data_IF_946275333233
#
_entry.id   IF_946275333233
#
_cell.length_a   1.000
_cell.length_b   1.000
_cell.length_c   1.000
_cell.angle_alpha   90.00
_cell.angle_beta   90.00
_cell.angle_gamma   90.00
#
_symmetry.space_group_name_H-M   'P 1'
#
loop_
_entity.id
_entity.type
_entity.pdbx_description
1 polymer ?
#
# COMPACT_ATOMS: atom_id res chain seq x y z
N UNK A 1 6.75 10.32 -13.59
CA UNK A 1 8.01 9.42 -13.86
C UNK A 1 7.73 8.35 -12.76
N UNK A 2 7.59 7.24 -12.79
CA UNK A 2 8.15 5.68 -11.90
C UNK A 2 8.76 6.43 -10.76
N UNK A 3 8.21 6.86 -9.96
CA UNK A 3 9.78 7.02 -8.84
C UNK A 3 10.49 5.62 -8.34
N UNK A 4 11.50 5.00 -7.85
CA UNK A 4 12.54 4.35 -7.74
C UNK A 4 11.27 3.33 -6.55
N UNK A 5 10.93 3.98 -5.81
CA UNK A 5 9.81 3.53 -4.37
C UNK A 5 8.75 2.31 -4.81
N UNK A 6 8.87 2.34 -6.50
CA UNK A 6 7.12 1.69 -6.97
C UNK A 6 7.73 0.62 -7.83
N UNK A 7 7.96 -0.80 -8.00
CA UNK A 7 7.72 -1.68 -9.20
C UNK A 7 5.79 -1.99 -9.44
N UNK A 8 5.81 -1.62 -10.73
CA UNK A 8 4.10 -1.61 -11.13
C UNK A 8 3.76 -2.81 -11.56
N UNK A 9 4.57 -3.98 -11.71
CA UNK A 9 4.08 -5.12 -11.52
C UNK A 9 2.94 -5.54 -12.93
N UNK A 10 2.40 -6.27 -12.86
CA UNK A 10 1.30 -6.57 -14.13
C UNK A 10 0.15 -5.95 -13.37
N UNK A 11 -0.64 -5.69 -14.24
CA UNK A 11 -1.79 -5.29 -14.37
C UNK A 11 -3.05 -6.77 -13.79
N UNK A 12 -4.17 -5.95 -13.11
CA UNK A 12 -4.92 -6.59 -12.44
C UNK A 12 -5.86 -7.84 -13.15
N UNK A 13 -5.86 -7.81 -14.37
CA UNK A 13 -6.42 -8.96 -15.35
C UNK A 13 -5.74 -10.07 -15.49
N UNK A 14 -4.41 -10.03 -14.97
CA UNK A 14 -3.62 -10.86 -14.97
C UNK A 14 -3.99 -12.33 -13.63
N UNK A 15 -4.83 -11.28 -12.96
CA UNK A 15 -4.84 -12.60 -11.84
C UNK A 15 -5.46 -13.51 -11.73
N UNK A 16 -5.95 -14.21 -12.88
CA UNK A 16 -6.03 -15.19 -13.33
C UNK A 16 -5.11 -16.10 -13.92
N UNK A 17 -4.42 -15.87 -14.37
CA UNK A 17 -3.07 -16.07 -14.01
C UNK A 17 -2.83 -17.41 -13.25
N UNK A 18 -2.61 -16.79 -11.90
CA UNK A 18 -1.92 -17.19 -11.12
C UNK A 18 -2.80 -18.29 -10.05
N UNK A 19 -2.59 -19.32 -9.73
CA UNK A 19 -3.24 -20.05 -7.97
C UNK A 19 -3.34 -18.96 -7.07
N UNK A 20 -4.47 -19.33 -6.03
CA UNK A 20 -4.60 -19.04 -5.10
C UNK A 20 -3.58 -18.75 -4.03
N UNK A 21 -2.67 -19.98 -3.95
CA UNK A 21 -1.51 -20.05 -3.73
C UNK A 21 -0.51 -18.66 -3.20
N UNK A 22 -0.63 -18.57 -5.04
CA UNK A 22 0.41 -17.73 -5.27
C UNK A 22 0.08 -16.06 -4.90
N UNK A 23 -1.51 -15.81 -5.19
CA UNK A 23 -2.13 -14.27 -4.94
C UNK A 23 -1.96 -14.24 -3.46
N UNK A 24 -2.33 -15.26 -2.52
CA UNK A 24 -1.95 -14.85 -1.28
C UNK A 24 -0.31 -14.77 -1.14
N UNK A 25 0.57 -15.46 -1.33
CA UNK A 25 1.87 -15.07 -1.37
C UNK A 25 2.14 -13.89 -2.03
N UNK A 26 1.54 -12.96 -3.07
CA UNK A 26 1.97 -11.46 -3.13
C UNK A 26 0.91 -10.75 -2.23
N UNK A 27 0.00 -10.93 -1.98
CA UNK A 27 -0.86 -10.26 -1.02
C UNK A 27 -0.21 -10.06 0.42
N UNK A 28 0.90 -11.30 0.44
CA UNK A 28 1.62 -10.92 1.77
C UNK A 28 2.65 -10.07 1.67
N UNK A 29 3.17 -10.34 0.32
CA UNK A 29 5.07 -9.94 -0.12
C UNK A 29 4.35 -8.03 -0.15
N UNK A 30 3.42 -7.80 -0.91
CA UNK A 30 2.69 -6.45 -0.98
C UNK A 30 2.37 -5.80 0.55
N UNK A 31 2.11 -6.53 1.76
CA UNK A 31 1.82 -5.64 3.18
C UNK A 31 2.99 -5.81 3.39
N UNK A 32 4.10 -6.38 2.87
CA UNK A 32 5.68 -6.34 4.01
C UNK A 32 6.46 -4.58 2.89
N UNK A 33 5.84 -5.23 1.59
CA UNK A 33 6.51 -3.90 0.93
C UNK A 33 5.96 -2.49 1.42
N UNK A 34 4.46 -2.57 2.05
CA UNK A 34 3.62 -1.58 2.58
C UNK A 34 4.21 -0.83 3.97
N UNK A 35 4.31 -1.75 4.73
CA UNK A 35 4.98 -1.45 5.80
C UNK A 35 6.12 -1.05 6.10
N UNK A 36 7.03 -1.82 5.17
CA UNK A 36 8.69 -1.18 5.07
C UNK A 36 8.47 0.41 4.54
N UNK A 37 8.00 0.57 3.42
CA UNK A 37 7.68 1.70 2.44
C UNK A 37 7.53 2.61 4.17
N UNK A 38 6.25 2.63 4.11
CA UNK A 38 5.82 3.84 5.65
C UNK A 38 6.30 4.00 6.70
N UNK A 39 6.89 3.23 6.83
CA UNK A 39 8.18 3.34 8.12
C UNK A 39 9.11 4.20 7.78
N UNK A 40 9.80 3.32 6.48
CA UNK A 40 11.17 4.14 5.94
C UNK A 40 10.40 5.79 5.59
N UNK A 41 9.50 6.05 5.01
CA UNK A 41 8.85 7.19 4.69
C UNK A 41 8.15 8.08 6.51
N UNK A 42 8.23 7.66 6.68
CA UNK A 42 7.83 8.24 8.63
C UNK A 42 9.33 8.90 9.13
N UNK A 43 9.98 7.90 8.98
CA UNK A 43 11.52 8.06 9.50
C UNK A 43 12.24 9.71 8.96
N UNK A 44 11.86 9.92 7.76
CA UNK A 44 12.23 10.91 7.36
C UNK A 44 11.44 12.00 7.01
N UNK A 45 10.14 11.76 7.60
CA UNK A 45 9.23 12.99 7.81
C UNK A 45 9.43 14.14 8.99
N UNK A 46 9.33 15.14 8.89
CA UNK A 46 9.52 16.20 9.91
C UNK A 46 8.24 16.64 10.38
N UNK A 47 7.25 16.53 9.69
CA UNK A 47 5.72 17.48 9.98
C UNK A 47 5.45 16.37 10.80
N UNK A 48 5.11 16.26 12.32
CA UNK A 48 4.69 15.51 13.25
C UNK A 48 2.99 14.35 12.74
N UNK A 49 2.25 15.65 12.29
CA UNK A 49 1.46 14.98 12.38
C UNK A 49 0.94 14.24 11.30
N UNK A 50 1.66 14.56 10.42
CA UNK A 50 1.68 13.66 9.15
C UNK A 50 2.49 12.31 8.88
N UNK A 51 3.23 12.40 9.74
CA UNK A 51 4.33 11.12 10.48
C UNK A 51 3.59 10.58 11.38
N UNK A 52 2.77 10.89 12.33
CA UNK A 52 1.74 9.80 12.65
C UNK A 52 0.65 8.56 12.41
N UNK A 53 0.70 9.94 11.36
CA UNK A 53 -0.47 9.14 10.11
C UNK A 53 0.01 7.98 9.31
N UNK A 54 1.39 8.06 8.72
CA UNK A 54 2.14 7.05 8.29
C UNK A 54 2.56 6.10 9.28
N UNK A 55 2.72 6.45 10.30
CA UNK A 55 3.16 5.36 11.45
C UNK A 55 2.01 4.52 11.44
N UNK A 56 0.88 4.99 12.13
CA UNK A 56 -0.10 4.32 12.01
C UNK A 56 -0.52 3.37 10.93
N UNK A 57 -0.34 3.94 9.52
CA UNK A 57 -0.80 3.13 7.97
C UNK A 57 0.39 1.40 8.09
N UNK A 58 1.28 1.98 8.41
CA UNK A 58 2.70 0.95 8.98
C UNK A 58 2.06 0.24 9.50
N UNK A 59 1.65 0.24 11.09
CA UNK A 59 0.96 -0.85 12.05
C UNK A 59 -0.09 -1.61 11.48
N UNK A 60 -1.18 -0.56 10.33
CA UNK A 60 -2.26 -1.67 9.90
C UNK A 60 -1.80 -2.73 9.20
N UNK A 61 -0.79 -2.38 7.65
CA UNK A 61 0.09 -3.13 7.21
C UNK A 61 0.52 -3.93 8.17
N UNK A 62 1.00 -4.28 8.88
CA UNK A 62 1.52 -5.11 9.54
C UNK A 62 0.80 -6.16 10.45
N UNK A 63 -0.62 -5.33 10.38
CA UNK A 63 -1.64 -6.56 10.34
C UNK A 63 -2.54 -7.01 9.57
N UNK A 64 -2.35 -6.42 8.42
CA UNK A 64 -3.16 -7.11 7.49
C UNK A 64 -1.90 -8.16 7.08
N UNK A 65 -0.75 -8.15 7.02
CA UNK A 65 0.52 -9.31 6.39
C UNK A 65 -0.16 -10.49 7.40
N UNK A 66 0.06 -9.97 9.26
CA UNK A 66 -0.34 -11.23 9.80
C UNK A 66 -1.60 -11.80 9.48
N UNK A 67 -2.45 -11.07 9.23
CA UNK A 67 -3.80 -11.74 8.70
C UNK A 67 -3.82 -12.94 7.93
N UNK A 68 -3.10 -12.53 6.73
CA UNK A 68 -3.18 -12.98 5.94
C UNK A 68 -2.05 -14.56 5.84
N UNK A 69 -1.44 -14.32 6.26
CA UNK A 69 -0.12 -15.40 6.68
C UNK A 69 -1.15 -16.38 7.70
N UNK A 70 -2.26 -15.88 8.39
CA UNK A 70 -3.31 -17.08 9.40
C UNK A 70 -3.59 -17.79 8.09
N UNK A 71 -4.58 -16.77 7.09
CA UNK A 71 -5.64 -17.00 5.99
C UNK A 71 -4.42 -17.90 5.01
N UNK A 72 -3.33 -17.60 4.94
CA UNK A 72 -2.30 -18.74 4.37
C UNK A 72 -1.95 -20.27 4.93
N UNK A 73 -1.65 -19.96 5.73
CA UNK A 73 -2.38 -21.20 6.88
C UNK A 73 -2.81 -22.01 7.56
N UNK A 74 -4.33 -21.61 6.77
CA UNK A 74 -5.40 -22.84 7.30
C UNK A 74 -5.91 -22.83 5.47
N UNK A 75 -5.63 -22.28 4.90
CA UNK A 75 -5.54 -23.08 3.55
C UNK A 75 -4.66 -23.87 2.49
N UNK A 76 -3.58 -23.78 3.43
CA UNK A 76 -2.35 -24.68 2.87
C UNK A 76 -1.71 -24.99 4.13
N UNK A 77 -2.54 -25.68 5.08
CA UNK A 77 -1.63 -26.62 6.12
C UNK A 77 -0.15 -27.23 5.98
N UNK A 78 0.74 -26.99 6.33
CA UNK A 78 2.13 -27.48 6.20
C UNK A 78 2.60 -27.27 5.44
N UNK A 79 2.31 -26.32 4.58
CA UNK A 79 3.23 -25.44 2.99
C UNK A 79 3.80 -24.05 3.82
N UNK A 80 4.82 -23.90 3.71
CA UNK A 80 5.59 -22.43 3.28
C UNK A 80 4.75 -21.49 2.30
N UNK A 81 4.90 -20.46 2.62
CA UNK A 81 4.76 -19.48 1.90
C UNK A 81 5.27 -19.11 0.21
N UNK A 82 5.03 -19.47 -0.47
CA UNK A 82 5.55 -19.17 -1.72
C UNK A 82 5.64 -17.84 -2.27
N UNK A 83 6.23 -17.20 -2.36
CA UNK A 83 6.64 -15.53 -3.14
C UNK A 83 6.79 -15.62 -4.67
N UNK A 84 5.65 -15.76 -5.02
CA UNK A 84 6.03 -15.35 -6.94
C UNK A 84 6.89 -14.34 -7.02
N UNK A 85 7.85 -14.40 -8.62
CA UNK A 85 8.68 -13.33 -8.47
C UNK A 85 7.75 -11.99 -9.39
N UNK A 86 6.83 -12.43 -10.05
CA UNK A 86 5.75 -11.56 -10.50
C UNK A 86 4.86 -10.56 -9.45
N UNK A 87 4.06 -9.87 -9.52
CA UNK A 87 3.13 -9.40 -8.31
C UNK A 87 1.92 -8.58 -9.64
N UNK A 88 1.06 -8.30 -8.85
CA UNK A 88 -0.02 -7.50 -9.55
C UNK A 88 -0.51 -6.29 -8.55
N UNK A 89 -0.48 -5.70 -9.50
CA UNK A 89 -0.15 -4.51 -8.90
C UNK A 89 0.77 -3.97 -8.45
N UNK A 90 1.11 -2.69 -7.70
CA UNK A 90 2.63 -1.84 -7.62
C UNK A 90 2.66 -2.34 -6.10
N UNK A 91 4.16 -2.52 -6.02
CA UNK A 91 4.93 -3.10 -4.88
C UNK A 91 5.40 -1.90 -4.42
N UNK A 92 5.15 -1.26 -3.03
CA UNK A 92 6.31 -0.29 -2.60
C UNK A 92 7.37 -1.10 -2.36
N UNK A 93 8.42 0.23 -2.49
CA UNK A 93 9.99 -0.35 -2.11
C UNK A 93 10.01 0.72 -0.83
N UNK A 94 11.33 0.45 -0.17
CA UNK A 94 11.77 1.57 1.31
C UNK A 94 11.77 2.75 0.72
N UNK A 95 11.79 3.90 1.60
CA UNK A 95 12.24 4.92 0.66
C UNK A 95 13.86 5.13 1.20
N UNK A 96 14.42 5.05 0.33
CA UNK A 96 16.04 5.09 0.86
C UNK A 96 16.67 6.72 0.50
N UNK A 97 16.14 7.21 -0.40
CA UNK A 97 16.64 8.41 -0.63
C UNK A 97 16.24 9.87 0.65
N UNK A 98 16.86 10.71 0.79
CA UNK A 98 16.52 11.98 1.21
C UNK A 98 15.42 12.67 0.41
N UNK A 99 14.59 13.44 1.65
CA UNK A 99 13.65 13.84 1.15
C UNK A 99 14.08 15.86 1.10
N UNK A 100 14.11 16.16 0.26
CA UNK A 100 14.52 17.71 -0.03
C UNK A 100 13.91 18.80 0.01
N UNK A 101 12.41 18.23 -0.59
CA UNK A 101 11.20 19.08 -0.10
C UNK A 101 9.50 18.54 0.00
N UNK A 102 8.79 19.60 0.30
CA UNK A 102 7.68 18.98 0.16
C UNK A 102 7.09 18.36 -0.97
N UNK A 103 7.88 18.99 -2.25
CA UNK A 103 7.25 18.46 -4.00
C UNK A 103 8.06 16.64 -3.80
N UNK A 104 8.85 16.40 -3.07
CA UNK A 104 9.09 14.91 -2.65
C UNK A 104 8.33 14.11 -2.20
N UNK A 105 7.71 14.87 -0.82
CA UNK A 105 6.38 13.98 -0.22
C UNK A 105 5.28 13.55 -0.34
N UNK A 106 4.32 14.63 -1.40
CA UNK A 106 3.76 14.59 -2.51
C UNK A 106 3.78 13.44 -3.20
N UNK A 107 4.88 13.57 -4.08
CA UNK A 107 5.19 12.54 -5.25
C UNK A 107 5.05 11.13 -4.65
N UNK A 108 6.06 10.71 -3.31
CA UNK A 108 5.42 9.46 -3.06
C UNK A 108 3.72 9.13 -2.05
N UNK A 109 3.50 10.20 -1.30
CA UNK A 109 2.03 9.87 -1.16
C UNK A 109 1.01 9.70 -2.21
N UNK A 110 1.55 10.63 -3.35
CA UNK A 110 0.45 9.77 -4.46
C UNK A 110 0.77 8.73 -4.89
N UNK A 111 1.56 7.80 -4.74
CA UNK A 111 2.34 6.92 -5.34
C UNK A 111 1.49 5.82 -4.20
N UNK A 112 1.63 5.80 -2.79
CA UNK A 112 0.98 5.36 -1.77
C UNK A 112 -0.34 5.63 -2.03
N UNK A 113 -1.05 6.32 -2.14
CA UNK A 113 -2.77 6.30 -2.63
C UNK A 113 -2.84 5.54 -3.49
N UNK A 114 -1.94 5.59 -4.94
CA UNK A 114 -2.43 4.47 -6.18
C UNK A 114 -1.64 3.01 -6.05
N UNK A 115 -0.91 2.63 -4.97
CA UNK A 115 -0.94 1.58 -3.97
C UNK A 115 -1.90 1.18 -3.70
N UNK A 116 -2.54 1.73 -2.79
CA UNK A 116 -3.71 1.53 -1.85
C UNK A 116 -5.10 1.23 -2.86
N UNK A 117 -5.21 2.15 -3.45
CA UNK A 117 -6.44 1.90 -4.85
C UNK A 117 -6.31 0.29 -5.27
N UNK A 118 -5.23 -0.02 -5.76
CA UNK A 118 -4.66 -1.46 -6.83
C UNK A 118 -5.00 -2.07 -5.94
N UNK A 119 -4.26 -2.28 -4.12
CA UNK A 119 -4.67 -3.14 -3.38
C UNK A 119 -5.95 -3.90 -2.80
N UNK A 120 -6.89 -2.44 -2.94
CA UNK A 120 -8.22 -2.85 -2.74
C UNK A 120 -8.90 -3.53 -3.85
N UNK A 121 -8.71 -2.88 -4.92
CA UNK A 121 -9.06 -3.58 -5.88
C UNK A 121 -8.91 -5.28 -5.56
N UNK A 122 -7.57 -5.43 -5.92
CA UNK A 122 -6.91 -6.91 -5.70
C UNK A 122 -7.58 -7.52 -4.77
N UNK A 123 -7.67 -7.02 -3.82
CA UNK A 123 -8.75 -7.90 -2.33
C UNK A 123 -9.97 -8.31 -2.87
N UNK A 124 -10.78 -6.97 -3.49
CA UNK A 124 -12.12 -7.43 -4.13
C UNK A 124 -12.18 -8.37 -5.15
N UNK A 125 -11.19 -8.74 -6.00
CA UNK A 125 -11.02 -9.21 -6.96
C UNK A 125 -10.59 -10.70 -5.99
N UNK A 126 -9.67 -10.88 -5.30
CA UNK A 126 -9.76 -12.28 -4.49
C UNK A 126 -10.98 -12.27 -3.53
N UNK A 127 -11.77 -11.56 -3.36
CA UNK A 127 -13.10 -12.27 -2.23
C UNK A 127 -14.28 -12.88 -3.63
N UNK A 128 -13.45 -12.48 -4.54
CA UNK A 128 -14.90 -13.02 -5.75
C UNK A 128 -13.94 -14.72 -6.23
N UNK A 129 -13.14 -15.13 -6.16
CA UNK A 129 -12.32 -16.34 -5.42
C UNK A 129 -12.41 -16.73 -4.82
N UNK A 130 -12.76 -16.48 -3.75
CA UNK A 130 -12.61 -17.57 -2.76
C UNK A 130 -13.91 -18.24 -2.45
N UNK A 131 -13.62 -19.80 -1.98
CA UNK A 131 -15.16 -20.79 -1.84
C UNK A 131 -15.87 -20.17 -1.05
N UNK A 132 -15.30 -20.23 0.45
CA UNK A 132 -16.28 -19.85 1.48
C UNK A 132 -16.64 -18.68 1.55
N UNK A 133 -18.03 -18.13 2.30
CA UNK A 133 -18.20 -16.75 2.74
C UNK A 133 -17.42 -16.14 3.81
N UNK A 134 -16.68 -17.31 4.99
CA UNK A 134 -16.33 -16.58 6.19
C UNK A 134 -14.96 -16.24 5.11
N UNK A 135 -14.36 -15.98 4.37
CA UNK A 135 -13.15 -15.95 3.44
C UNK A 135 -13.44 -15.06 3.13
N UNK A 136 -14.46 -14.58 2.19
CA UNK A 136 -15.32 -13.62 1.25
C UNK A 136 -15.30 -12.46 2.16
N UNK A 137 -15.39 -13.19 3.52
CA UNK A 137 -15.54 -11.59 4.35
C UNK A 137 -14.15 -11.03 4.59
N UNK A 138 -13.32 -11.65 5.13
CA UNK A 138 -12.07 -11.60 5.36
C UNK A 138 -10.94 -10.73 4.49
N UNK A 139 -11.36 -11.02 2.77
CA UNK A 139 -11.05 -10.02 1.83
C UNK A 139 -11.64 -8.98 1.43
N UNK A 140 -12.82 -8.93 1.74
CA UNK A 140 -13.70 -7.67 1.98
C UNK A 140 -13.14 -6.73 2.64
N UNK A 141 -12.85 -7.28 4.19
CA UNK A 141 -12.77 -6.40 5.01
C UNK A 141 -11.10 -5.84 4.69
N UNK A 142 -10.30 -7.17 4.23
CA UNK A 142 -8.80 -5.91 3.69
C UNK A 142 -9.45 -4.98 2.61
N UNK A 143 -10.09 -5.17 1.29
CA UNK A 143 -10.24 -4.47 0.84
C UNK A 143 -11.21 -2.79 1.46
N UNK A 144 -12.01 -3.36 2.06
CA UNK A 144 -12.47 -1.60 2.82
C UNK A 144 -11.92 -1.38 3.42
N UNK A 145 -10.70 -1.62 4.42
CA UNK A 145 -9.63 -1.12 4.68
C UNK A 145 -8.66 -0.27 3.82
N UNK A 146 -8.06 -0.78 2.61
CA UNK A 146 -7.42 0.16 1.72
C UNK A 146 -7.79 0.91 0.89
N UNK A 147 -9.45 0.65 1.05
CA UNK A 147 -9.99 1.81 0.45
C UNK A 147 -9.82 3.40 1.58
N UNK A 148 -10.22 2.80 3.00
CA UNK A 148 -9.87 3.65 3.97
C UNK A 148 -8.58 4.28 3.70
N UNK A 149 -6.85 3.50 3.53
CA UNK A 149 -5.96 4.00 3.98
C UNK A 149 -5.87 4.85 2.83
N UNK A 150 -6.37 4.63 1.10
CA UNK A 150 -6.29 5.66 0.30
C UNK A 150 -7.23 6.91 0.17
N UNK A 151 -8.35 6.89 1.09
CA UNK A 151 -9.10 8.20 1.43
C UNK A 151 -7.97 9.39 2.19
N UNK A 152 -7.73 8.19 3.88
CA UNK A 152 -6.44 9.18 4.27
C UNK A 152 -5.05 10.18 3.77
N UNK A 153 -4.84 9.56 2.65
CA UNK A 153 -3.18 9.65 1.98
C UNK A 153 -4.07 10.72 1.40
N UNK A 154 -5.23 10.77 0.79
CA UNK A 154 -5.63 11.32 0.03
C UNK A 154 -6.32 12.81 0.25
N UNK A 155 -6.56 12.47 1.52
CA UNK A 155 -6.82 13.92 2.12
C UNK A 155 -5.53 14.60 2.88
N UNK A 156 -4.25 14.36 2.79
CA UNK A 156 -3.40 14.26 3.54
C UNK A 156 -2.28 15.15 2.17
N UNK A 157 -2.49 14.25 0.99
CA UNK A 157 -2.37 14.98 -0.35
C UNK A 157 -2.70 16.34 -0.76
N UNK A 158 -4.17 16.34 -1.11
CA UNK A 158 -4.58 17.35 -0.57
C UNK A 158 -4.33 18.62 0.42
N UNK A 159 -4.10 18.66 1.49
CA UNK A 159 -3.72 19.61 2.38
C UNK A 159 -2.19 19.47 2.44
N UNK A 160 -1.30 19.03 1.31
CA UNK A 160 0.03 19.20 1.28
C UNK A 160 0.11 20.03 -0.25
N UNK A 161 -0.51 19.96 -0.81
CA UNK A 161 -0.88 20.97 -2.38
C UNK A 161 -1.12 21.81 -1.76
N UNK A 162 -2.02 22.19 -0.90
CA UNK A 162 -2.63 23.34 -0.65
C UNK A 162 -1.26 24.10 0.29
N UNK A 163 -0.59 23.42 0.87
CA UNK A 163 0.30 23.54 1.37
C UNK A 163 1.33 24.51 0.71
N UNK A 164 1.75 23.97 -0.35
CA UNK A 164 2.90 23.95 -1.23
C UNK A 164 2.68 25.58 -2.11
N UNK A 165 1.30 24.86 -2.29
CA UNK A 165 0.91 26.04 -3.32
C UNK A 165 0.93 27.86 -2.93
N UNK A 166 0.51 28.04 -1.58
CA UNK A 166 0.44 28.92 -0.52
C UNK A 166 1.58 29.44 -0.17
N UNK A 167 2.62 28.89 0.03
CA UNK A 167 4.11 28.84 0.39
C UNK A 167 4.64 29.57 -1.37
N UNK A 168 4.66 28.94 -2.11
CA UNK A 168 5.04 29.47 -3.22
C UNK A 168 4.17 31.03 -3.58
N UNK A 169 3.30 31.05 -3.16
CA UNK A 169 3.01 32.11 -3.65
C UNK A 169 2.99 33.58 -2.48
N UNK A 170 3.59 33.49 -1.26
CA UNK A 170 4.25 33.99 -0.47
C UNK A 170 5.72 34.20 -0.27
N UNK A 171 6.49 33.39 -1.08
CA UNK A 171 7.71 33.31 -1.70
C UNK A 171 7.93 34.18 -3.16
N UNK A 172 6.76 34.64 -3.73
CA UNK A 172 6.58 35.48 -5.00
C UNK A 172 5.75 36.69 -4.60
N UNK A 173 5.77 37.13 -2.96
CA UNK A 173 5.33 38.30 -2.58
C UNK A 173 6.68 39.27 -3.22
N UNK A 174 5.90 40.69 -4.21
CA UNK A 174 6.39 41.68 -4.62
C UNK A 174 8.06 42.45 -4.36
#
# INVERSE_FOLDING_TARGET
MIPPELDEGLPLERIRDFSLEELLGMAIKAEIGAREFYTSLAERMEIQALKEKIEWLAEEEGKHEKLLRRIYANMFPGKDVIFPEEHIGPELQPVARKLHSVEDIIDLIRWAMKAEEIAANFYAELENIMETEDKRRLMRYLSDMEKGHYYTLKAEYELLLDWAMYSQMMNIGP
#
